data_IF_199976596844
#
_entry.id   IF_199976596844
#
_cell.length_a   1.000
_cell.length_b   1.000
_cell.length_c   1.000
_cell.angle_alpha   90.00
_cell.angle_beta   90.00
_cell.angle_gamma   90.00
#
_symmetry.space_group_name_H-M   'P 1'
#
loop_
_entity.id
_entity.type
_entity.pdbx_description
1 polymer ?
#
# COMPACT_ATOMS: atom_id res chain seq x y z
N UNK A 1 2.10 15.55 -23.27
CA UNK A 1 4.14 15.42 -23.23
C UNK A 1 4.59 15.34 -21.79
N UNK A 2 4.11 14.31 -21.14
CA UNK A 2 4.41 13.56 -19.64
C UNK A 2 5.83 12.87 -19.80
N UNK A 3 6.57 13.22 -20.70
CA UNK A 3 8.13 12.85 -20.56
C UNK A 3 9.45 13.79 -20.71
N UNK A 4 8.36 15.08 -19.96
CA UNK A 4 8.84 15.88 -19.21
C UNK A 4 10.56 15.51 -18.44
N UNK A 5 11.83 15.64 -19.00
CA UNK A 5 12.62 15.75 -17.95
C UNK A 5 12.21 15.78 -16.25
N UNK A 6 11.58 14.68 -15.51
CA UNK A 6 11.45 15.12 -14.41
C UNK A 6 13.14 14.47 -13.43
N UNK A 7 14.16 15.35 -13.62
CA UNK A 7 14.97 15.51 -12.87
C UNK A 7 15.08 15.95 -11.32
N UNK A 8 13.61 15.75 -10.79
CA UNK A 8 12.98 15.80 -9.30
C UNK A 8 13.41 14.56 -8.72
N UNK A 9 14.61 15.01 -7.43
CA UNK A 9 14.84 14.30 -6.44
C UNK A 9 13.39 13.90 -5.71
N UNK A 10 13.36 12.48 -5.56
CA UNK A 10 11.88 11.62 -5.27
C UNK A 10 11.80 12.64 -3.75
N UNK A 11 11.19 13.14 -3.39
CA UNK A 11 10.65 13.55 -1.71
C UNK A 11 10.50 12.74 -0.58
N UNK A 12 10.89 11.44 -1.19
CA UNK A 12 10.53 10.39 -0.19
C UNK A 12 11.62 9.16 -0.34
N UNK A 13 11.79 8.13 0.63
CA UNK A 13 13.01 7.07 0.09
C UNK A 13 11.63 5.69 0.21
N UNK A 14 11.56 5.06 -1.02
CA UNK A 14 10.97 4.11 -0.67
C UNK A 14 11.16 2.85 -0.15
N UNK A 15 10.05 2.40 0.83
CA UNK A 15 10.10 1.40 1.77
C UNK A 15 9.91 0.29 1.43
N UNK A 16 10.28 -1.27 1.51
CA UNK A 16 9.52 -2.46 1.42
C UNK A 16 8.96 -2.74 2.53
N UNK A 17 7.41 -2.65 2.68
CA UNK A 17 7.04 -3.59 3.53
C UNK A 17 6.59 -4.66 4.09
N UNK A 18 6.73 -5.13 2.91
CA UNK A 18 6.44 -7.14 2.30
C UNK A 18 7.91 -7.66 1.65
N UNK A 19 8.24 -8.29 1.87
CA UNK A 19 9.44 -9.12 1.27
C UNK A 19 8.42 -9.49 -0.11
N UNK A 20 9.73 -9.41 -1.32
CA UNK A 20 9.34 -9.42 -2.24
C UNK A 20 10.49 -9.60 -3.57
N UNK A 21 10.11 -9.05 -4.96
CA UNK A 21 11.13 -9.49 -5.77
C UNK A 21 10.91 -7.51 -6.47
N UNK A 22 11.86 -6.69 -7.23
CA UNK A 22 11.68 -6.01 -7.88
C UNK A 22 12.57 -6.07 -9.44
N UNK A 23 12.13 -5.28 -10.34
CA UNK A 23 13.19 -5.45 -10.75
C UNK A 23 13.54 -3.92 -11.52
N UNK A 24 15.00 -3.56 -10.96
CA UNK A 24 15.52 -2.23 -11.63
C UNK A 24 15.48 -1.83 -13.17
N UNK A 25 15.47 -0.92 -13.76
CA UNK A 25 15.77 -0.12 -14.87
C UNK A 25 16.26 1.61 -14.47
N UNK A 26 17.80 1.74 -15.32
CA UNK A 26 18.07 2.96 -15.61
C UNK A 26 16.60 3.62 -15.82
N UNK A 27 16.57 4.97 -15.29
CA UNK A 27 15.72 6.06 -15.95
C UNK A 27 15.87 6.41 -17.69
N UNK A 28 17.29 6.37 -17.78
CA UNK A 28 17.33 7.13 -19.31
C UNK A 28 16.63 6.08 -20.27
N UNK A 29 16.78 4.40 -20.24
CA UNK A 29 16.45 3.28 -20.88
C UNK A 29 15.10 2.89 -20.94
N UNK A 30 13.95 3.73 -19.27
CA UNK A 30 13.16 3.58 -19.05
C UNK A 30 12.02 4.47 -20.42
N UNK A 31 12.60 5.49 -19.96
CA UNK A 31 12.09 6.60 -20.93
C UNK A 31 12.98 6.62 -22.37
N UNK A 32 13.30 6.15 -23.18
CA UNK A 32 13.41 5.25 -24.36
C UNK A 32 12.57 3.97 -24.53
N UNK A 33 12.54 3.57 -23.91
CA UNK A 33 11.49 2.39 -23.93
C UNK A 33 9.92 2.74 -24.13
N UNK A 34 9.97 3.46 -22.72
CA UNK A 34 8.20 4.57 -22.41
C UNK A 34 8.11 5.29 -23.89
N UNK A 35 8.93 6.24 -25.06
CA UNK A 35 8.70 6.08 -25.83
C UNK A 35 8.40 5.68 -27.27
N UNK A 36 8.88 4.54 -27.41
CA UNK A 36 8.34 3.62 -28.03
C UNK A 36 7.10 2.25 -27.93
N UNK A 37 6.93 2.04 -26.61
CA UNK A 37 6.11 1.27 -26.37
C UNK A 37 4.87 2.37 -25.63
N UNK A 38 3.54 2.30 -26.23
CA UNK A 38 2.13 2.95 -26.15
C UNK A 38 1.68 2.34 -24.65
N UNK A 39 1.73 1.34 -24.68
CA UNK A 39 1.21 0.73 -23.68
C UNK A 39 2.05 0.48 -22.13
N UNK A 40 3.18 0.34 -21.97
CA UNK A 40 4.32 1.02 -21.39
C UNK A 40 3.96 2.36 -20.54
N UNK A 41 3.77 3.42 -21.55
CA UNK A 41 3.46 4.89 -21.39
C UNK A 41 1.91 4.92 -20.84
N UNK A 42 1.11 3.94 -21.27
CA UNK A 42 -0.48 3.68 -20.27
C UNK A 42 -0.25 3.40 -19.31
N UNK A 43 0.65 2.24 -18.79
CA UNK A 43 0.58 1.74 -17.63
C UNK A 43 1.24 2.51 -16.75
N UNK A 44 2.60 3.08 -16.91
CA UNK A 44 2.68 4.40 -16.36
C UNK A 44 2.12 4.92 -15.71
N UNK A 45 1.37 5.84 -16.84
CA UNK A 45 0.62 6.82 -16.25
C UNK A 45 -0.59 6.47 -15.38
N UNK A 46 -1.20 4.99 -15.71
CA UNK A 46 -2.71 4.51 -14.77
C UNK A 46 -2.01 3.98 -13.50
N UNK A 47 -0.75 4.39 -13.52
CA UNK A 47 -0.06 3.76 -11.72
C UNK A 47 0.32 5.20 -11.03
N UNK A 48 0.35 6.15 -11.82
CA UNK A 48 0.47 7.26 -11.42
C UNK A 48 -0.77 8.08 -11.30
N UNK A 49 -1.99 7.83 -11.68
CA UNK A 49 -3.32 7.85 -11.48
C UNK A 49 -3.71 7.46 -10.26
N UNK A 50 -3.59 6.26 -9.92
CA UNK A 50 -3.70 5.32 -8.65
C UNK A 50 -2.81 5.64 -7.64
N UNK A 51 -1.32 6.01 -7.37
CA UNK A 51 -1.14 6.73 -6.31
C UNK A 51 -1.25 7.84 -6.50
N UNK A 52 -1.48 8.83 -7.12
CA UNK A 52 -2.30 10.09 -6.55
C UNK A 52 -3.56 9.94 -6.23
N UNK A 53 -4.25 9.14 -6.71
CA UNK A 53 -5.75 8.73 -5.65
C UNK A 53 -5.32 8.67 -4.30
N UNK A 54 -4.77 7.70 -4.57
CA UNK A 54 -4.48 7.04 -3.34
C UNK A 54 -3.65 8.25 -2.02
N UNK A 55 -3.42 9.33 -2.13
CA UNK A 55 -2.62 9.92 -1.69
C UNK A 55 -4.24 11.23 -1.59
N UNK A 56 -4.58 11.38 -2.39
CA UNK A 56 -5.77 11.90 -2.19
C UNK A 56 -6.61 11.55 -1.10
N UNK A 57 -7.14 10.23 -1.47
CA UNK A 57 -7.95 9.65 -0.16
C UNK A 57 -7.49 9.86 0.61
N UNK A 58 -6.17 9.69 1.37
CA UNK A 58 -5.20 9.51 2.26
C UNK A 58 -5.57 10.62 3.35
N UNK A 59 -5.42 11.60 2.45
CA UNK A 59 -5.19 13.07 2.78
C UNK A 59 -6.45 13.18 3.46
N UNK A 60 -7.59 13.06 3.18
CA UNK A 60 -8.75 13.45 3.12
C UNK A 60 -9.52 12.76 4.51
N UNK A 61 -9.06 11.66 4.30
CA UNK A 61 -9.19 10.48 5.17
C UNK A 61 -8.28 10.79 7.07
N UNK A 62 -7.51 11.20 6.82
CA UNK A 62 -6.60 11.90 7.55
C UNK A 62 -7.38 13.03 8.91
N UNK A 63 -7.70 13.73 7.73
CA UNK A 63 -8.59 14.75 8.37
C UNK A 63 -9.75 14.66 8.68
N UNK A 64 -10.16 13.20 8.83
CA UNK A 64 -11.67 13.37 8.85
C UNK A 64 -12.60 11.58 9.38
N UNK A 65 -11.04 10.92 9.80
CA UNK A 65 -11.53 9.75 10.50
C UNK A 65 -10.97 9.17 11.49
N UNK A 66 -11.53 9.20 12.84
CA UNK A 66 -10.64 8.51 14.39
C UNK A 66 -9.27 7.51 13.52
N UNK A 67 -8.32 7.88 13.89
CA UNK A 67 -7.16 6.88 14.15
C UNK A 67 -7.41 5.03 13.63
N UNK A 68 -8.09 4.68 14.81
CA UNK A 68 -8.65 3.56 14.61
C UNK A 68 -9.23 2.98 13.13
N UNK A 69 -10.01 3.96 12.62
CA UNK A 69 -10.55 3.61 11.42
C UNK A 69 -9.22 4.09 10.55
N UNK A 70 -8.48 4.48 10.15
CA UNK A 70 -7.59 5.12 9.15
C UNK A 70 -6.73 3.64 9.84
N UNK A 71 -6.25 3.00 10.55
CA UNK A 71 -5.47 1.74 10.64
C UNK A 71 -6.19 0.99 10.29
N UNK A 72 -7.39 0.75 10.67
CA UNK A 72 -8.00 -0.97 9.82
C UNK A 72 -8.55 -0.90 8.73
N UNK A 73 -8.41 0.62 8.18
CA UNK A 73 -8.39 0.89 6.45
C UNK A 73 -6.89 0.01 5.91
N UNK A 74 -6.28 0.66 6.86
CA UNK A 74 -4.88 0.90 6.38
C UNK A 74 -4.45 -0.71 6.30
N UNK A 75 -4.56 -1.30 7.01
CA UNK A 75 -4.00 -2.92 7.55
C UNK A 75 -5.08 -3.20 5.78
N UNK A 76 -6.13 -3.18 6.07
CA UNK A 76 -7.04 -3.77 4.71
C UNK A 76 -6.24 -3.84 3.15
N UNK A 77 -6.33 -2.43 3.44
CA UNK A 77 -5.50 -2.34 1.98
C UNK A 77 -4.04 -2.64 1.58
N UNK A 78 -3.10 -2.97 2.84
CA UNK A 78 -2.23 -3.39 2.82
C UNK A 78 -2.60 -5.24 2.85
N UNK A 79 -3.24 -5.81 3.50
CA UNK A 79 -4.16 -7.35 3.55
C UNK A 79 -4.28 -7.53 1.82
N UNK A 80 -5.43 -6.60 1.30
CA UNK A 80 -5.57 -6.38 -0.12
C UNK A 80 -4.56 -6.62 -1.43
N UNK A 81 -3.91 -5.87 -1.06
CA UNK A 81 -2.26 -5.51 -2.09
C UNK A 81 -1.47 -6.96 -1.95
N UNK A 82 -0.86 -7.28 -0.64
CA UNK A 82 -0.68 -8.24 -0.76
C UNK A 82 -0.91 -9.66 -0.65
N UNK A 83 -2.52 -10.49 -0.23
CA UNK A 83 -2.86 -11.37 -0.37
C UNK A 83 -2.39 -11.97 1.56
N UNK A 84 -1.53 -11.19 1.95
CA UNK A 84 -1.05 -11.80 3.50
C UNK A 84 -2.29 -11.13 4.17
N UNK A 85 -2.03 -12.16 5.38
CA UNK A 85 -2.89 -11.59 7.02
C UNK A 85 -1.57 -11.33 8.21
N UNK A 86 -0.71 -11.86 7.67
CA UNK A 86 0.47 -11.40 8.75
C UNK A 86 1.67 -10.51 8.33
N UNK A 87 1.71 -9.70 9.27
CA UNK A 87 2.79 -8.72 8.72
C UNK A 87 3.71 -8.41 10.04
N UNK A 88 5.31 -8.16 9.90
CA UNK A 88 6.56 -7.73 10.54
C UNK A 88 6.37 -6.57 10.53
N UNK A 89 5.34 -5.63 11.26
CA UNK A 89 5.42 -4.00 11.67
C UNK A 89 5.25 -4.20 12.95
N UNK A 90 6.42 -2.50 13.15
CA UNK A 90 6.35 -2.40 14.84
C UNK A 90 5.63 -1.15 14.64
N UNK A 91 4.96 -0.77 16.00
CA UNK A 91 3.98 0.02 16.69
C UNK A 91 5.08 1.33 15.93
N UNK A 92 5.79 1.42 16.06
CA UNK A 92 6.94 2.97 15.54
C UNK A 92 6.60 2.61 13.27
N UNK A 93 6.87 1.32 13.23
CA UNK A 93 6.28 1.65 11.72
C UNK A 93 5.36 2.27 11.36
N UNK A 94 4.15 1.90 12.06
CA UNK A 94 2.80 1.83 11.85
C UNK A 94 2.60 3.44 12.51
N UNK A 95 2.93 4.10 13.42
CA UNK A 95 3.20 5.69 13.83
C UNK A 95 3.84 6.59 12.62
N UNK A 96 4.56 6.24 11.89
CA UNK A 96 5.35 6.58 10.84
C UNK A 96 4.53 6.69 9.85
N UNK A 97 4.00 5.78 9.41
CA UNK A 97 2.98 5.67 7.78
C UNK A 97 1.80 6.06 7.93
N UNK A 98 1.15 6.16 9.34
CA UNK A 98 -0.39 7.42 9.65
C UNK A 98 0.22 8.73 10.28
N UNK A 99 1.10 9.39 10.48
CA UNK A 99 1.55 10.54 10.90
C UNK A 99 1.10 10.77 12.20
N UNK A 100 1.71 9.59 13.12
CA UNK A 100 1.00 9.84 14.09
C UNK A 100 1.47 9.46 15.52
N UNK A 101 1.72 10.02 16.77
CA UNK A 101 2.81 9.07 17.72
C UNK A 101 2.32 7.77 17.68
N UNK A 102 3.86 6.86 18.49
CA UNK A 102 3.28 5.78 19.01
C UNK A 102 2.55 5.32 19.47
N UNK A 103 2.22 5.94 20.73
CA UNK A 103 1.24 5.71 21.80
C UNK A 103 0.13 5.31 21.67
N UNK A 104 -0.31 6.51 19.90
CA UNK A 104 -1.79 6.30 19.51
C UNK A 104 -2.12 5.45 18.84
N UNK A 105 -1.05 4.56 18.21
CA UNK A 105 -0.92 3.58 17.27
C UNK A 105 -0.97 2.63 18.50
N UNK A 106 -0.81 2.36 19.44
CA UNK A 106 -1.25 1.21 20.52
C UNK A 106 -2.32 1.41 21.11
N UNK A 107 -2.52 2.20 21.31
CA UNK A 107 -4.12 2.40 22.02
C UNK A 107 -5.26 1.83 20.81
N UNK A 108 -4.95 2.71 19.87
CA UNK A 108 -5.59 1.94 18.42
C UNK A 108 -5.88 0.54 18.44
N UNK A 109 -4.51 0.21 17.96
CA UNK A 109 -4.25 -1.68 18.15
C UNK A 109 -4.58 -2.26 19.30
N UNK A 110 -5.16 -1.86 20.42
CA UNK A 110 -5.36 -3.04 21.64
C UNK A 110 -6.65 -2.35 21.58
N UNK A 111 -7.53 -1.69 21.45
CA UNK A 111 -9.16 -0.96 20.71
C UNK A 111 -9.36 -2.33 19.78
N UNK A 112 -8.66 -2.19 18.80
CA UNK A 112 -8.86 -3.80 17.52
C UNK A 112 -8.66 -4.91 18.16
N UNK A 113 -7.95 -5.13 18.83
CA UNK A 113 -7.18 -6.56 19.41
C UNK A 113 -8.39 -6.91 20.53
N UNK A 114 -9.01 -6.21 21.55
CA UNK A 114 -10.00 -6.45 22.49
C UNK A 114 -11.46 -6.86 21.25
N UNK A 115 -11.98 -6.39 20.16
CA UNK A 115 -12.69 -6.41 19.07
C UNK A 115 -12.23 -7.76 18.31
N UNK A 116 -11.02 -8.56 18.74
CA UNK A 116 -10.25 -9.50 17.89
C UNK A 116 -10.39 -9.69 16.32
N UNK A 117 -10.31 -8.42 15.92
CA UNK A 117 -10.13 -8.23 14.54
C UNK A 117 -8.55 -8.09 14.37
N UNK A 118 -7.82 -7.77 15.34
CA UNK A 118 -6.27 -8.27 15.11
C UNK A 118 -5.30 -8.57 16.51
N UNK A 119 -5.06 -9.87 16.20
CA UNK A 119 -3.36 -10.02 16.84
C UNK A 119 -2.35 -9.34 17.00
N UNK A 120 -1.55 -8.87 17.96
CA UNK A 120 -0.41 -7.89 18.04
C UNK A 120 0.48 -8.94 19.39
N UNK A 121 1.73 -8.98 18.39
CA UNK A 121 2.71 -9.85 19.20
C UNK A 121 3.80 -8.77 19.17
N UNK A 122 5.35 -8.80 19.85
CA UNK A 122 6.28 -8.20 19.53
C UNK A 122 6.74 -8.00 17.84
N UNK A 123 6.52 -6.81 17.55
CA UNK A 123 6.74 -6.60 15.93
C UNK A 123 5.78 -7.23 14.51
N UNK A 124 4.83 -7.97 15.22
CA UNK A 124 4.22 -8.53 14.31
C UNK A 124 2.36 -8.41 14.52
N UNK A 125 1.66 -7.99 13.50
CA UNK A 125 0.30 -8.30 13.40
C UNK A 125 -0.59 -8.84 12.91
N UNK A 126 -1.27 -9.89 13.36
CA UNK A 126 -1.86 -10.62 12.21
C UNK A 126 -3.55 -10.31 12.34
N UNK A 127 -3.69 -10.18 10.84
CA UNK A 127 -5.29 -10.36 10.41
C UNK A 127 -6.24 -12.00 11.05
N UNK A 128 -6.75 -12.00 11.65
CA UNK A 128 -7.23 -13.07 11.99
C UNK A 128 -8.48 -13.80 10.40
N UNK A 129 -9.35 -12.46 10.27
CA UNK A 129 -10.33 -12.74 9.51
C UNK A 129 -10.44 -11.34 8.79
N UNK A 130 -9.90 -10.90 7.54
CA UNK A 130 -9.95 -10.12 7.15
C UNK A 130 -11.21 -9.08 6.52
N UNK A 131 -12.30 -9.92 6.64
CA UNK A 131 -13.74 -9.06 6.55
C UNK A 131 -14.08 -8.61 7.67
N UNK A 132 -13.80 -9.53 9.21
CA UNK A 132 -14.35 -8.70 10.04
C UNK A 132 -13.54 -7.01 10.16
N UNK A 133 -12.42 -7.32 10.11
CA UNK A 133 -11.34 -5.81 9.65
C UNK A 133 -11.99 -4.87 9.47
N UNK A 134 -13.22 -5.55 8.32
CA UNK A 134 -13.55 -3.98 7.39
C UNK A 134 -15.03 -3.28 7.59
N UNK A 135 -15.39 -4.25 8.46
CA UNK A 135 -16.19 -3.26 9.85
C UNK A 135 -15.97 -2.01 10.42
N UNK A 136 -14.69 -2.53 10.63
CA UNK A 136 -13.64 -1.17 11.34
C UNK A 136 -13.30 -0.20 10.78
N UNK A 137 -13.15 -0.17 9.58
CA UNK A 137 -12.20 0.38 8.51
C UNK A 137 -13.22 1.31 8.03
N UNK A 138 -12.84 2.62 7.54
CA UNK A 138 -13.52 3.77 7.02
C UNK A 138 -14.21 3.04 5.56
N UNK A 139 -14.49 3.63 5.56
CA UNK A 139 -15.24 3.42 3.76
C UNK A 139 -14.25 4.28 2.36
N UNK A 140 -13.05 5.14 2.85
CA UNK A 140 -11.99 5.41 1.73
C UNK A 140 -11.70 3.87 1.73
N UNK A 141 -11.65 2.85 2.29
CA UNK A 141 -10.83 1.46 1.93
C UNK A 141 -11.61 1.26 0.16
N UNK A 142 -12.90 1.59 0.44
CA UNK A 142 -13.44 1.37 -1.13
C UNK A 142 -12.72 1.83 -1.84
N UNK A 143 -12.12 3.21 -2.25
CA UNK A 143 -11.47 3.85 -3.28
C UNK A 143 -10.46 3.29 -3.93
N UNK A 144 -9.03 2.46 -3.07
CA UNK A 144 -8.28 1.89 -3.32
C UNK A 144 -8.98 0.32 -4.24
N UNK A 145 -9.71 -0.35 -3.74
CA UNK A 145 -10.21 -1.49 -4.53
C UNK A 145 -11.13 -1.16 -5.89
N UNK A 146 -11.78 -0.15 -5.59
CA UNK A 146 -12.42 0.08 -6.96
C UNK A 146 -11.36 0.73 -8.12
N UNK A 147 -10.41 1.10 -8.10
CA UNK A 147 -9.30 1.25 -9.13
C UNK A 147 -8.34 0.56 -8.90
N UNK A 148 -8.70 -0.53 -8.91
CA UNK A 148 -7.77 -1.90 -9.23
C UNK A 148 -8.01 -2.00 -10.12
N UNK A 149 -7.94 -1.21 -11.89
CA UNK A 149 -7.36 -2.04 -13.35
C UNK A 149 -6.98 -2.62 -12.39
N UNK A 150 -7.57 -4.11 -13.35
CA UNK A 150 -6.58 -5.39 -13.67
C UNK A 150 -5.45 -5.26 -13.77
N UNK A 151 -4.39 -5.82 -13.27
CA UNK A 151 -3.11 -5.35 -13.42
C UNK A 151 -2.50 -5.73 -14.89
N UNK A 152 -2.15 -4.78 -15.80
CA UNK A 152 -1.84 -4.98 -17.22
C UNK A 152 -0.50 -6.06 -17.24
N UNK A 153 -0.52 -6.46 -16.70
CA UNK A 153 0.16 -7.95 -16.69
C UNK A 153 -0.21 -8.91 -14.95
N UNK A 154 -1.10 -10.21 -15.59
CA UNK A 154 -0.75 -10.86 -15.02
C UNK A 154 0.80 -11.92 -15.32
N UNK A 155 1.55 -11.12 -13.80
CA UNK A 155 2.63 -12.14 -13.70
C UNK A 155 2.40 -13.42 -13.53
N UNK A 156 2.53 -14.18 -14.33
CA UNK A 156 2.37 -15.92 -14.75
C UNK A 156 3.01 -16.27 -13.83
N UNK A 157 2.87 -17.02 -12.74
CA UNK A 157 3.65 -17.68 -11.76
C UNK A 157 4.48 -18.31 -12.35
N UNK A 158 5.91 -17.81 -12.43
CA UNK A 158 7.25 -18.28 -12.48
C UNK A 158 6.90 -19.59 -11.45
N UNK A 159 6.81 -20.60 -12.27
CA UNK A 159 7.18 -22.11 -11.43
C UNK A 159 8.60 -22.07 -11.52
N UNK A 160 9.15 -21.84 -9.83
CA UNK A 160 10.82 -22.50 -10.14
C UNK A 160 10.18 -23.77 -10.00
N UNK A 161 10.71 -24.27 -10.94
CA UNK A 161 10.58 -26.06 -11.47
C UNK A 161 11.94 -25.82 -12.16
N UNK A 162 13.32 -26.01 -11.18
CA UNK A 162 13.99 -26.76 -12.27
C UNK A 162 15.76 -25.89 -11.61
N UNK A 163 16.27 -26.36 -10.53
CA UNK A 163 17.83 -26.18 -10.87
C UNK A 163 17.96 -27.30 -9.55
#
# INVERSE_FOLDING_TARGET
EVTGECRGVSPGVPRAIIAGYSLRMRSEIFAAEAARWPDLRRAVHGQFMRVTNFLGVTSGCNLRHPLQRRLARWLSDLNYASGSTCFELTHEDLAHFLGVRREAVTEALCRLARASVVNTSRGRIQIPEPRDLHEFACECRHSYQRESVQPVYSVGRLNAAGA
#
